data_IF_926820257895
#
_entry.id   IF_926820257895
#
_cell.length_a   1.000
_cell.length_b   1.000
_cell.length_c   1.000
_cell.angle_alpha   90.00
_cell.angle_beta   90.00
_cell.angle_gamma   90.00
#
_symmetry.space_group_name_H-M   'P 1'
#
loop_
_entity.id
_entity.type
_entity.pdbx_description
1 polymer ?
#
# COMPACT_ATOMS: atom_id res chain seq x y z
N UNK A 1 32.59 -2.12 3.72
CA UNK A 1 31.94 -1.64 2.91
C UNK A 1 30.64 -1.70 3.84
N UNK A 2 30.04 -0.66 4.08
CA UNK A 2 29.02 -1.18 5.29
C UNK A 2 27.80 -1.30 4.93
N UNK A 3 26.78 -2.05 5.56
CA UNK A 3 25.96 -2.94 4.93
C UNK A 3 24.26 -1.65 4.90
N UNK A 4 24.83 -0.78 5.68
CA UNK A 4 23.91 0.31 5.84
C UNK A 4 23.16 0.75 4.72
N UNK A 5 23.18 0.74 3.89
CA UNK A 5 22.36 1.30 2.93
C UNK A 5 21.31 0.39 1.89
N UNK A 6 21.31 -0.99 2.01
CA UNK A 6 20.50 -2.33 1.28
C UNK A 6 19.59 -2.97 1.72
N UNK A 7 18.27 -2.94 1.06
CA UNK A 7 17.11 -3.54 1.55
C UNK A 7 17.18 -4.70 1.84
N UNK A 8 17.66 -5.47 2.73
CA UNK A 8 17.91 -6.83 3.12
C UNK A 8 16.37 -7.31 3.48
N UNK A 9 15.42 -6.62 3.69
CA UNK A 9 14.31 -7.50 4.45
C UNK A 9 12.95 -6.85 3.61
N UNK A 10 12.03 -7.54 3.85
CA UNK A 10 10.46 -6.87 3.40
C UNK A 10 10.39 -5.66 4.15
N UNK A 11 10.84 -5.65 5.35
CA UNK A 11 10.33 -3.94 6.58
C UNK A 11 11.47 -3.41 6.24
N UNK A 12 12.38 -3.35 5.40
CA UNK A 12 13.45 -2.16 4.58
C UNK A 12 12.91 -1.45 3.67
N UNK A 13 11.61 -2.20 3.18
CA UNK A 13 11.12 -1.23 2.06
C UNK A 13 9.99 -0.54 2.91
N UNK A 14 9.69 -0.49 3.79
CA UNK A 14 8.82 -0.02 4.87
C UNK A 14 9.38 1.24 5.76
N UNK A 15 10.50 1.01 5.73
CA UNK A 15 11.04 2.04 5.96
C UNK A 15 11.60 3.06 4.78
N UNK A 16 11.82 2.80 3.57
CA UNK A 16 11.78 3.65 2.72
C UNK A 16 10.55 4.35 2.03
N UNK A 17 9.53 3.33 2.60
CA UNK A 17 8.13 4.38 1.87
C UNK A 17 7.78 5.13 3.41
N UNK A 18 7.96 4.91 4.07
CA UNK A 18 7.97 6.03 5.15
C UNK A 18 9.11 7.37 5.12
N UNK A 19 10.11 6.97 4.54
CA UNK A 19 10.96 8.42 4.50
C UNK A 19 10.52 9.50 3.39
N UNK A 20 9.33 9.02 2.53
CA UNK A 20 9.27 9.99 1.55
C UNK A 20 7.89 10.27 1.95
N UNK A 21 7.02 9.46 3.08
CA UNK A 21 5.72 10.12 4.00
C UNK A 21 6.44 11.18 4.94
N UNK A 22 7.80 11.34 5.48
CA UNK A 22 8.14 12.22 6.53
C UNK A 22 8.60 13.21 5.72
N UNK A 23 9.22 13.46 4.14
CA UNK A 23 9.43 14.51 3.26
C UNK A 23 8.25 15.00 2.91
N UNK A 24 7.08 14.39 3.07
CA UNK A 24 6.36 15.23 2.52
C UNK A 24 5.50 16.55 3.53
N UNK A 25 5.62 15.65 4.42
CA UNK A 25 5.27 15.82 5.75
C UNK A 25 5.58 17.55 5.99
N UNK A 26 7.44 17.80 5.80
CA UNK A 26 8.38 18.99 5.64
C UNK A 26 7.94 19.96 4.80
N UNK A 27 6.72 19.40 4.09
CA UNK A 27 6.36 20.46 2.81
C UNK A 27 5.42 21.91 3.56
N UNK A 28 5.89 23.07 3.43
CA UNK A 28 4.94 23.85 3.77
C UNK A 28 3.59 23.74 2.86
N UNK A 29 3.60 22.92 1.60
CA UNK A 29 1.93 22.51 0.92
C UNK A 29 2.16 20.73 0.91
N UNK A 30 2.33 20.86 2.11
CA UNK A 30 2.01 19.27 2.44
C UNK A 30 0.35 18.37 2.00
N UNK A 31 0.40 17.46 1.47
CA UNK A 31 -0.67 16.84 1.00
C UNK A 31 -1.16 16.33 1.91
N UNK A 32 -0.64 15.68 2.44
CA UNK A 32 -0.62 15.42 3.85
C UNK A 32 -0.10 14.59 5.40
N UNK A 33 -0.43 15.11 6.55
CA UNK A 33 1.09 15.22 7.28
C UNK A 33 0.93 13.73 7.95
N UNK A 34 2.06 13.42 8.13
CA UNK A 34 2.37 12.20 9.33
C UNK A 34 3.37 12.05 9.95
N UNK A 35 3.94 13.35 11.02
CA UNK A 35 4.47 13.44 12.10
C UNK A 35 5.45 12.03 12.30
N UNK A 36 4.80 11.33 12.47
CA UNK A 36 5.16 10.43 13.06
C UNK A 36 6.45 9.34 12.28
N UNK A 37 6.08 9.56 11.13
CA UNK A 37 7.35 9.12 9.97
C UNK A 37 8.63 8.99 10.09
N UNK A 38 9.03 10.28 10.77
CA UNK A 38 10.22 10.98 10.89
C UNK A 38 11.08 10.13 11.69
N UNK A 39 9.97 9.75 12.90
CA UNK A 39 10.34 9.24 14.29
C UNK A 39 10.86 7.67 13.69
N UNK A 40 9.98 7.44 13.05
CA UNK A 40 9.49 5.63 12.66
C UNK A 40 11.21 4.92 11.58
N UNK A 41 11.32 6.18 10.66
CA UNK A 41 12.56 5.95 9.93
C UNK A 41 13.75 5.86 10.12
N UNK A 42 13.95 6.70 11.31
CA UNK A 42 15.38 6.92 12.09
C UNK A 42 16.12 7.67 11.33
N UNK A 43 17.60 6.84 11.25
CA UNK A 43 18.80 7.41 10.47
C UNK A 43 18.67 6.33 9.03
N UNK A 44 18.23 5.21 9.21
CA UNK A 44 18.29 3.93 8.22
C UNK A 44 17.27 4.21 7.13
N UNK A 45 15.90 5.11 7.50
CA UNK A 45 15.09 5.10 6.42
C UNK A 45 15.87 6.07 5.00
N UNK A 46 16.26 7.55 5.53
CA UNK A 46 17.09 7.94 4.89
C UNK A 46 18.37 7.51 3.73
N UNK A 47 18.92 6.85 4.51
CA UNK A 47 20.10 6.22 3.85
C UNK A 47 19.80 5.11 2.97
N UNK A 48 19.02 4.35 3.07
CA UNK A 48 17.99 3.29 2.28
C UNK A 48 17.54 4.00 1.32
N UNK A 49 16.76 5.29 1.19
CA UNK A 49 15.90 6.25 0.17
C UNK A 49 17.62 6.62 -0.48
N UNK A 50 18.64 7.17 -0.33
CA UNK A 50 19.46 7.63 -0.72
C UNK A 50 20.16 7.33 -1.99
N UNK A 51 19.97 5.47 -1.88
CA UNK A 51 20.73 4.57 -2.67
C UNK A 51 19.73 4.43 -3.61
N UNK A 52 18.38 4.60 -3.41
CA UNK A 52 17.25 3.73 -4.47
C UNK A 52 17.53 4.73 -5.73
N UNK A 53 17.09 4.33 -7.01
CA UNK A 53 17.20 4.53 -8.21
C UNK A 53 15.84 5.21 -8.47
N UNK A 54 16.01 6.20 -9.41
CA UNK A 54 14.38 6.63 -9.76
C UNK A 54 13.61 7.47 -8.39
N UNK A 55 14.82 7.69 -7.84
CA UNK A 55 13.97 8.50 -5.87
C UNK A 55 13.09 9.40 -5.75
N UNK A 56 13.37 10.54 -6.88
CA UNK A 56 11.68 11.31 -6.98
C UNK A 56 10.75 10.99 -7.55
N UNK A 57 10.49 10.02 -8.05
CA UNK A 57 9.79 9.41 -9.56
C UNK A 57 9.07 8.57 -8.12
N UNK A 58 9.58 7.92 -7.48
CA UNK A 58 9.57 6.93 -6.73
C UNK A 58 8.77 7.78 -5.00
N UNK A 59 9.14 8.75 -4.98
CA UNK A 59 8.80 9.67 -4.19
C UNK A 59 7.12 10.08 -4.69
N UNK A 60 7.17 10.47 -5.61
CA UNK A 60 6.17 10.92 -6.49
C UNK A 60 4.82 10.27 -6.17
N UNK A 61 5.20 8.75 -6.56
CA UNK A 61 3.97 7.73 -6.47
C UNK A 61 3.93 7.13 -4.92
N UNK A 62 4.74 7.37 -3.88
CA UNK A 62 4.43 6.68 -2.68
C UNK A 62 3.73 8.25 -2.20
N UNK A 63 4.30 9.94 -2.14
CA UNK A 63 2.88 10.83 -1.66
C UNK A 63 1.06 10.50 -2.27
N UNK A 64 1.45 9.98 -4.08
CA UNK A 64 0.30 9.70 -4.74
C UNK A 64 -0.85 8.89 -4.13
N UNK A 65 0.12 7.56 -3.86
CA UNK A 65 -0.37 6.43 -2.77
C UNK A 65 -0.69 6.68 -2.01
N UNK A 66 0.06 7.35 -1.11
CA UNK A 66 -1.06 8.03 0.50
C UNK A 66 -2.22 8.44 0.37
N UNK A 67 -2.07 9.76 -0.23
CA UNK A 67 -2.97 10.32 -0.66
C UNK A 67 -4.58 9.49 -1.40
N UNK A 68 -4.50 8.93 -1.86
CA UNK A 68 -5.25 8.33 -2.46
C UNK A 68 -6.55 7.01 -1.64
N UNK A 69 -5.23 6.28 -1.16
CA UNK A 69 -5.47 5.67 -0.07
C UNK A 69 -5.91 5.94 0.97
N UNK A 70 -5.72 7.01 1.58
CA UNK A 70 -6.31 7.68 2.36
C UNK A 70 -8.15 7.86 2.10
N UNK A 71 -8.15 8.38 1.04
CA UNK A 71 -9.32 8.88 0.17
C UNK A 71 -10.77 7.48 0.41
N UNK A 72 -9.29 6.55 -0.39
CA UNK A 72 -10.74 4.84 -0.54
C UNK A 72 -11.17 4.65 1.37
N UNK A 73 -9.97 4.84 2.01
CA UNK A 73 -10.58 4.45 3.68
C UNK A 73 -11.36 5.47 4.44
N UNK A 74 -11.32 7.42 4.15
CA UNK A 74 -12.47 7.62 4.18
C UNK A 74 -13.40 7.00 3.79
N UNK A 75 -13.65 6.88 2.52
CA UNK A 75 -14.71 6.10 1.30
C UNK A 75 -15.41 5.08 2.34
N UNK A 76 -14.52 4.39 2.46
CA UNK A 76 -14.87 2.70 3.32
C UNK A 76 -15.41 2.96 4.82
N UNK A 77 -14.90 4.31 5.86
CA UNK A 77 -15.72 5.07 6.69
C UNK A 77 -16.87 5.01 7.05
N UNK A 78 -16.69 6.04 6.00
CA UNK A 78 -17.95 6.73 5.70
C UNK A 78 -19.37 6.27 5.05
N UNK A 79 -19.13 4.95 4.97
CA UNK A 79 -20.25 3.87 4.48
C UNK A 79 -20.43 2.81 5.46
N UNK A 80 -19.70 3.14 7.06
CA UNK A 80 -20.37 2.38 7.70
C UNK A 80 -19.85 1.40 8.59
N UNK A 81 -17.97 1.45 7.76
CA UNK A 81 -16.89 0.14 7.91
C UNK A 81 -16.98 0.70 9.81
N UNK A 82 -16.94 0.00 10.51
CA UNK A 82 -16.39 -0.32 11.99
C UNK A 82 -15.06 -0.85 12.52
N UNK A 83 -14.33 -1.28 11.49
CA UNK A 83 -13.12 -1.69 11.08
C UNK A 83 -12.23 -1.59 10.23
N UNK A 84 -11.11 -1.55 10.24
CA UNK A 84 -10.05 -1.49 9.55
C UNK A 84 -9.19 -2.49 10.13
N UNK A 85 -8.96 -3.22 8.57
CA UNK A 85 -7.94 -4.63 8.96
C UNK A 85 -6.73 -4.53 7.95
N UNK A 86 -5.43 -3.85 8.83
CA UNK A 86 -4.58 -3.76 8.01
C UNK A 86 -3.23 -4.44 7.58
N UNK A 87 -3.13 -5.37 6.69
CA UNK A 87 -2.53 -6.33 6.65
C UNK A 87 -1.00 -5.74 5.90
N UNK A 88 -0.05 -6.53 6.30
CA UNK A 88 1.32 -5.72 6.30
C UNK A 88 1.23 -3.95 6.28
N UNK A 89 1.01 -4.31 7.82
CA UNK A 89 0.96 -2.59 7.64
C UNK A 89 2.14 -1.73 7.39
N UNK A 90 3.05 -2.32 7.82
CA UNK A 90 4.24 -1.71 8.07
C UNK A 90 4.66 -0.96 8.92
N UNK A 91 5.55 0.60 8.58
CA UNK A 91 5.15 1.72 9.16
C UNK A 91 4.12 2.90 8.92
N UNK A 92 2.56 1.99 8.80
CA UNK A 92 1.64 3.12 8.58
C UNK A 92 1.27 3.91 9.85
N UNK A 93 1.39 4.87 10.03
CA UNK A 93 0.76 5.52 10.92
C UNK A 93 -0.64 6.32 11.08
N UNK A 94 -1.43 5.55 9.96
CA UNK A 94 -2.83 6.35 9.91
C UNK A 94 -3.73 6.09 11.06
N UNK A 95 -3.67 5.29 11.99
CA UNK A 95 -4.58 5.22 13.28
C UNK A 95 -3.88 6.66 14.06
N UNK A 96 -2.91 7.49 13.89
CA UNK A 96 -2.41 7.93 14.79
C UNK A 96 -2.55 10.12 13.71
N UNK A 97 -3.08 9.79 12.54
CA UNK A 97 -2.84 10.83 11.97
C UNK A 97 -4.05 11.00 10.72
N UNK A 98 -4.97 10.50 10.52
CA UNK A 98 -6.03 10.73 10.23
C UNK A 98 -6.91 10.93 11.21
N UNK A 99 -8.16 11.76 10.32
CA UNK A 99 -9.50 11.89 10.99
C UNK A 99 -10.91 11.44 11.51
N UNK A 100 -10.33 9.97 12.62
CA UNK A 100 -10.73 9.36 12.48
C UNK A 100 -12.00 8.88 13.80
N UNK A 101 -13.24 7.94 13.55
CA UNK A 101 -13.81 7.86 14.93
C UNK A 101 -13.08 7.54 15.67
N UNK A 102 -13.53 7.96 17.06
CA UNK A 102 -12.66 7.32 18.06
C UNK A 102 -12.95 5.86 18.89
N UNK A 103 -14.11 5.07 18.13
CA UNK A 103 -15.02 3.66 18.26
C UNK A 103 -14.44 3.16 17.50
N UNK A 104 -14.11 3.32 15.95
CA UNK A 104 -13.18 3.05 14.97
C UNK A 104 -12.06 1.95 15.77
N UNK A 105 -12.14 0.54 15.32
CA UNK A 105 -11.31 -0.74 15.58
C UNK A 105 -10.16 -0.67 14.27
N UNK A 106 -8.71 -0.09 14.70
CA UNK A 106 -7.92 -0.28 13.65
C UNK A 106 -7.17 -1.62 14.20
N UNK A 107 -6.84 -2.39 13.35
CA UNK A 107 -6.06 -3.73 13.45
C UNK A 107 -4.84 -3.87 12.14
N UNK A 108 -4.20 -3.90 13.17
CA UNK A 108 -2.25 -3.95 12.11
C UNK A 108 -2.16 -5.42 12.21
N UNK A 109 -1.99 -6.02 11.30
CA UNK A 109 -0.80 -7.07 11.20
C UNK A 109 0.42 -7.07 10.20
N UNK A 110 1.49 -7.43 10.86
CA UNK A 110 2.84 -7.51 10.12
C UNK A 110 3.25 -8.20 10.98
N UNK A 111 4.98 -8.38 10.29
CA UNK A 111 6.01 -9.65 11.05
C UNK A 111 6.18 -8.96 12.63
N UNK A 112 6.18 -10.07 13.50
CA UNK A 112 6.72 -9.57 14.64
C UNK A 112 7.62 -8.52 15.21
N UNK A 113 9.21 -8.52 14.16
CA UNK A 113 9.96 -7.60 14.18
C UNK A 113 9.22 -6.01 13.88
N UNK A 114 8.60 -6.16 13.08
CA UNK A 114 8.11 -4.77 12.40
C UNK A 114 7.01 -4.49 13.96
N UNK A 115 5.98 -5.12 14.43
CA UNK A 115 5.02 -4.91 15.26
C UNK A 115 5.94 -4.42 16.34
N UNK A 116 7.06 -4.82 17.08
CA UNK A 116 7.40 -4.60 18.06
C UNK A 116 8.07 -3.03 18.06
N UNK A 117 9.03 -3.30 16.64
CA UNK A 117 9.57 -1.88 16.58
C UNK A 117 8.65 -0.74 16.50
N UNK A 118 7.65 -1.19 16.10
CA UNK A 118 6.57 0.36 15.90
C UNK A 118 5.78 0.49 17.32
N UNK A 119 5.22 -0.81 18.16
CA UNK A 119 5.73 -1.00 19.77
C UNK A 119 6.31 0.37 20.50
N UNK A 120 7.68 0.01 20.37
CA UNK A 120 8.67 0.36 20.91
C UNK A 120 8.88 2.08 20.80
N UNK A 121 8.63 2.31 19.49
CA UNK A 121 9.05 3.90 18.67
C UNK A 121 7.79 4.74 19.42
N UNK A 122 6.64 4.10 19.29
CA UNK A 122 5.62 5.04 19.63
C UNK A 122 4.92 4.77 21.23
N UNK A 123 5.56 4.20 21.67
CA UNK A 123 4.99 3.62 22.64
C UNK A 123 4.49 5.20 23.70
N UNK A 124 4.88 6.13 24.15
CA UNK A 124 4.03 7.15 24.05
C UNK A 124 3.08 7.98 23.13
N UNK A 125 3.33 7.52 21.91
CA UNK A 125 2.09 8.42 21.07
C UNK A 125 1.09 7.41 21.59
N UNK A 126 -0.48 8.35 21.09
CA UNK A 126 -1.69 7.70 21.08
C UNK A 126 -2.77 7.77 19.75
N UNK A 127 -2.78 6.67 19.23
CA UNK A 127 -3.60 6.40 17.87
C UNK A 127 -5.39 7.22 18.66
N UNK A 128 -5.67 7.90 17.68
CA UNK A 128 -7.11 8.77 17.53
C UNK A 128 -7.99 7.57 17.85
N UNK A 129 -8.09 6.45 16.81
CA UNK A 129 -8.93 5.15 17.38
C UNK A 129 -8.38 4.18 18.27
N UNK A 130 -9.19 3.13 18.29
CA UNK A 130 -8.77 1.84 19.15
C UNK A 130 -7.53 0.96 18.19
N UNK A 131 -6.46 0.95 18.94
CA UNK A 131 -6.06 0.63 18.03
C UNK A 131 -5.12 -0.94 18.25
N UNK A 132 -5.15 -1.98 17.79
CA UNK A 132 -4.64 -3.34 18.14
C UNK A 132 -3.50 -3.95 16.97
N UNK A 133 -2.62 -4.47 17.48
CA UNK A 133 -1.57 -5.21 16.74
C UNK A 133 -1.60 -5.94 17.18
N UNK A 134 -1.29 -6.95 15.50
CA UNK A 134 -0.66 -8.60 15.75
C UNK A 134 0.45 -9.14 15.05
N UNK A 135 0.88 -9.96 16.07
CA UNK A 135 2.49 -10.13 15.61
C UNK A 135 1.81 -11.32 14.58
N UNK A 136 2.15 -11.61 13.14
CA UNK A 136 2.26 -12.82 12.59
C UNK A 136 3.04 -12.58 11.21
N UNK A 137 3.55 -13.40 10.57
CA UNK A 137 3.77 -14.18 9.55
C UNK A 137 2.51 -14.48 8.32
N UNK A 138 2.64 -13.82 7.43
CA UNK A 138 0.92 -13.81 6.39
C UNK A 138 1.12 -14.68 5.91
N UNK A 139 2.46 -15.18 5.37
CA UNK A 139 2.97 -16.11 4.20
C UNK A 139 2.92 -17.39 4.31
N UNK A 140 2.73 -17.65 5.74
CA UNK A 140 2.16 -18.90 6.30
C UNK A 140 0.31 -19.14 6.49
N UNK A 141 -0.25 -20.02 5.75
CA UNK A 141 -1.15 -20.59 5.58
C UNK A 141 -2.00 -20.68 6.85
N UNK A 142 -1.37 -21.38 7.61
CA UNK A 142 -2.41 -21.79 8.74
C UNK A 142 -2.31 -20.24 10.17
N UNK A 143 -1.36 -19.41 10.06
CA UNK A 143 -1.07 -18.28 10.65
C UNK A 143 -2.11 -17.60 10.11
N UNK A 144 -1.82 -16.96 9.07
CA UNK A 144 -3.34 -15.95 7.87
C UNK A 144 -4.33 -16.43 8.15
N UNK A 145 -4.95 -17.97 8.14
CA UNK A 145 -6.25 -18.05 8.28
C UNK A 145 -7.36 -17.76 9.71
N UNK A 146 -5.88 -18.22 11.04
CA UNK A 146 -6.08 -17.94 12.39
C UNK A 146 -6.54 -16.35 12.35
N UNK A 147 -5.17 -15.32 12.03
CA UNK A 147 -5.09 -14.04 12.30
C UNK A 147 -6.16 -13.45 11.64
N UNK A 148 -6.64 -13.73 10.70
CA UNK A 148 -7.71 -13.02 10.17
C UNK A 148 -9.40 -13.53 10.62
N UNK A 149 -9.41 -14.43 11.23
CA UNK A 149 -10.73 -15.06 11.65
C UNK A 149 -10.69 -14.03 13.26
N UNK A 150 -9.07 -14.02 14.08
CA UNK A 150 -9.39 -13.15 15.20
C UNK A 150 -9.52 -12.02 14.83
N UNK A 151 -8.54 -11.38 14.06
CA UNK A 151 -9.24 -10.08 13.75
C UNK A 151 -10.50 -9.35 13.51
N UNK A 152 -10.96 -9.98 12.56
CA UNK A 152 -12.90 -9.86 11.80
C UNK A 152 -13.85 -10.02 13.03
N UNK A 153 -13.50 -10.44 13.90
CA UNK A 153 -13.95 -11.44 14.82
C UNK A 153 -14.63 -10.20 15.95
N UNK A 154 -16.09 -10.08 15.85
CA UNK A 154 -17.00 -9.22 16.16
C UNK A 154 -16.93 -8.00 15.84
N UNK A 155 -16.86 -7.78 14.74
CA UNK A 155 -16.76 -7.06 13.87
C UNK A 155 -18.10 -7.08 12.99
N UNK A 156 -18.90 -5.51 12.37
CA UNK A 156 -19.84 -5.74 11.80
C UNK A 156 -19.44 -5.59 10.48
N UNK A 157 -18.74 -4.44 9.85
CA UNK A 157 -18.30 -4.20 8.62
C UNK A 157 -16.86 -3.76 8.57
N UNK A 158 -15.71 -5.05 7.85
CA UNK A 158 -14.04 -4.63 7.85
C UNK A 158 -14.09 -4.20 6.34
N UNK A 159 -13.10 -3.27 6.48
CA UNK A 159 -12.48 -3.14 5.50
C UNK A 159 -10.74 -3.50 5.53
N UNK A 160 -10.53 -3.99 4.29
CA UNK A 160 -9.20 -4.76 4.80
C UNK A 160 -8.55 -4.30 3.90
N UNK A 161 -6.84 -3.58 3.88
CA UNK A 161 -5.93 -2.91 3.23
C UNK A 161 -4.72 -4.10 3.63
N UNK A 162 -4.37 -3.63 1.67
CA UNK A 162 -3.16 -4.51 1.37
C UNK A 162 -2.57 -3.16 0.99
N UNK A 163 -1.75 -2.16 1.18
CA UNK A 163 -1.00 -0.98 0.69
C UNK A 163 0.29 -1.60 0.81
N UNK A 164 1.03 -1.63 -0.68
CA UNK A 164 2.39 -2.20 -1.24
C UNK A 164 2.29 -3.91 -0.92
N UNK A 165 1.11 -4.69 -0.68
CA UNK A 165 1.22 -6.01 -0.30
C UNK A 165 1.32 -6.79 -1.12
N UNK A 166 0.36 -6.73 -1.67
CA UNK A 166 -0.37 -7.47 -2.96
C UNK A 166 0.97 -7.73 -3.96
N UNK A 167 2.06 -7.21 -4.59
CA UNK A 167 2.96 -7.26 -5.14
C UNK A 167 3.88 -8.26 -5.06
N UNK A 168 4.23 -8.72 -3.71
CA UNK A 168 4.81 -9.75 -3.19
C UNK A 168 4.86 -10.78 -3.30
N UNK A 169 3.50 -11.18 -3.16
CA UNK A 169 2.87 -12.44 -3.22
C UNK A 169 2.71 -13.44 -4.42
N UNK A 170 2.83 -14.23 -4.36
CA UNK A 170 2.55 -15.67 -5.52
C UNK A 170 0.94 -15.54 -5.89
N UNK A 171 0.38 -15.65 -7.05
CA UNK A 171 -0.48 -15.76 -7.47
C UNK A 171 -1.63 -16.54 -6.93
N UNK A 172 -1.42 -17.74 -6.05
CA UNK A 172 -1.75 -18.89 -5.43
C UNK A 172 -2.15 -17.96 -4.06
N UNK A 173 -1.02 -17.59 -3.61
CA UNK A 173 -1.17 -16.75 -2.15
C UNK A 173 -2.24 -15.80 -2.36
N UNK A 174 -1.83 -14.71 -3.50
CA UNK A 174 -3.52 -13.65 -3.64
C UNK A 174 -4.73 -14.99 -3.82
N UNK A 175 -4.76 -15.61 -4.74
CA UNK A 175 -5.70 -16.14 -5.00
C UNK A 175 -6.17 -17.05 -3.28
N UNK A 176 -5.37 -17.56 -2.70
CA UNK A 176 -5.71 -18.08 -1.24
C UNK A 176 -6.28 -16.38 -0.18
N UNK A 177 -5.90 -15.72 0.23
CA UNK A 177 -5.58 -14.63 0.53
C UNK A 177 -7.16 -14.22 0.64
N UNK A 178 -7.41 -14.05 -0.99
CA UNK A 178 -8.87 -13.21 -2.03
C UNK A 178 -9.94 -14.45 -0.88
N UNK A 179 -9.93 -15.78 -1.01
CA UNK A 179 -10.90 -16.43 -0.83
C UNK A 179 -10.69 -16.71 0.54
N UNK A 180 -10.27 -16.27 1.71
CA UNK A 180 -10.08 -16.04 2.85
C UNK A 180 -11.11 -15.14 3.28
N UNK A 181 -10.64 -14.22 3.29
CA UNK A 181 -11.43 -12.76 2.85
C UNK A 181 -12.76 -12.82 2.70
N UNK A 182 -13.25 -13.61 1.64
CA UNK A 182 -14.72 -13.45 0.95
C UNK A 182 -15.68 -14.48 2.21
N UNK A 183 -14.35 -15.10 2.49
CA UNK A 183 -15.25 -16.44 3.22
C UNK A 183 -15.82 -15.97 4.79
N UNK A 184 -15.32 -14.57 5.08
CA UNK A 184 -15.13 -13.98 6.22
C UNK A 184 -16.62 -13.13 6.17
N UNK A 185 -18.06 -12.91 6.57
CA UNK A 185 -18.75 -12.82 6.16
C UNK A 185 -19.02 -11.24 6.78
N UNK A 186 -18.09 -10.71 7.69
CA UNK A 186 -18.01 -9.21 8.10
C UNK A 186 -16.87 -8.66 7.51
N UNK A 187 -16.74 -8.82 6.54
CA UNK A 187 -15.40 -8.63 5.36
C UNK A 187 -16.23 -7.75 4.18
N UNK A 188 -16.48 -6.37 4.30
CA UNK A 188 -17.10 -5.46 3.46
C UNK A 188 -16.87 -5.17 2.08
N UNK A 189 -15.00 -4.66 2.06
CA UNK A 189 -14.28 -4.25 0.90
C UNK A 189 -13.17 -4.24 1.66
N UNK A 190 -12.32 -4.10 -0.06
CA UNK A 190 -10.59 -4.36 0.27
C UNK A 190 -10.01 -3.57 -0.82
N UNK A 191 -9.24 -2.55 -0.06
CA UNK A 191 -8.15 -1.51 -0.70
C UNK A 191 -6.94 -2.06 -0.71
N UNK A 192 -6.53 -1.87 -2.45
CA UNK A 192 -4.79 -2.53 -2.99
C UNK A 192 -4.62 -1.07 -3.72
N UNK A 193 -3.09 -1.07 -3.88
CA UNK A 193 -2.68 -0.53 -5.11
C UNK A 193 -2.78 -1.41 -6.50
N UNK A 194 -3.18 -1.42 -7.55
CA UNK A 194 -3.11 -2.08 -8.85
C UNK A 194 -2.32 -1.57 -9.63
N UNK A 195 -1.83 -2.51 -10.55
CA UNK A 195 -0.98 -2.62 -11.91
C UNK A 195 -1.71 -2.80 -13.02
N UNK A 196 -2.30 -3.45 -13.83
CA UNK A 196 -2.76 -3.34 -15.23
C UNK A 196 -1.51 -3.98 -15.87
N UNK A 197 -1.35 -5.26 -17.17
CA UNK A 197 -0.42 -5.47 -17.75
C UNK A 197 1.09 -5.64 -17.07
N UNK A 198 0.87 -6.42 -15.92
CA UNK A 198 2.02 -6.97 -15.59
C UNK A 198 2.31 -8.38 -16.00
N UNK A 199 3.17 -8.20 -16.11
CA UNK A 199 4.03 -9.55 -16.63
C UNK A 199 5.12 -10.19 -16.17
N UNK A 200 5.33 -11.40 -15.87
CA UNK A 200 6.65 -11.98 -15.26
C UNK A 200 8.17 -11.49 -15.38
N UNK A 201 8.33 -11.56 -17.10
CA UNK A 201 9.61 -10.54 -17.43
C UNK A 201 9.65 -9.70 -16.94
N UNK A 202 8.52 -8.53 -16.87
CA UNK A 202 8.45 -7.04 -16.85
C UNK A 202 8.40 -6.96 -14.99
N UNK A 203 8.47 -7.66 -14.54
CA UNK A 203 8.26 -7.62 -12.84
C UNK A 203 9.63 -8.43 -12.56
N UNK A 204 10.30 -9.18 -13.36
CA UNK A 204 11.69 -9.59 -13.00
C UNK A 204 12.60 -8.30 -12.99
N UNK A 205 12.59 -7.68 -14.16
CA UNK A 205 13.27 -6.37 -14.71
C UNK A 205 12.80 -4.96 -13.88
N UNK A 206 11.89 -5.38 -13.18
CA UNK A 206 11.43 -4.21 -12.67
C UNK A 206 12.05 -4.30 -10.97
N UNK A 207 12.11 -5.32 -10.13
CA UNK A 207 12.58 -5.87 -9.24
C UNK A 207 14.29 -5.67 -9.20
N UNK A 208 14.87 -5.88 -10.36
CA UNK A 208 16.49 -5.84 -10.35
C UNK A 208 16.91 -4.58 -10.59
N UNK A 209 15.68 -3.35 -11.27
CA UNK A 209 15.68 -2.19 -11.69
C UNK A 209 15.95 -1.43 -10.42
N UNK A 210 15.03 -1.73 -9.29
CA UNK A 210 14.85 -1.28 -7.74
C UNK A 210 15.75 -1.75 -6.72
N UNK A 211 16.56 -2.73 -7.59
CA UNK A 211 17.07 -3.08 -5.96
C UNK A 211 16.94 -3.96 -4.66
N UNK A 212 15.45 -4.51 -5.06
CA UNK A 212 14.60 -5.52 -4.49
C UNK A 212 14.87 -6.84 -4.35
N UNK A 213 15.89 -7.08 -4.64
CA UNK A 213 16.78 -8.44 -4.67
C UNK A 213 16.40 -9.70 -3.48
N UNK A 214 16.43 -9.06 -2.37
CA UNK A 214 15.75 -9.72 -1.20
C UNK A 214 14.25 -9.35 -1.02
N UNK A 215 13.55 -8.64 -1.27
CA UNK A 215 12.18 -8.44 -1.51
C UNK A 215 11.07 -8.73 -2.80
N UNK A 216 11.82 -9.75 -3.79
CA UNK A 216 11.41 -10.14 -5.00
C UNK A 216 9.98 -9.33 -5.11
N UNK A 217 9.54 -8.62 -6.54
CA UNK A 217 7.59 -8.60 -6.84
C UNK A 217 7.46 -10.06 -7.40
N UNK A 218 6.93 -10.75 -6.84
CA UNK A 218 6.18 -11.88 -7.51
C UNK A 218 4.76 -12.09 -7.79
N UNK A 219 3.28 -10.96 -7.84
CA UNK A 219 2.56 -10.84 -8.10
C UNK A 219 2.43 -10.04 -9.71
N UNK A 220 1.88 -10.58 -10.99
CA UNK A 220 2.03 -9.89 -12.09
C UNK A 220 0.80 -10.49 -13.35
N UNK A 221 -0.20 -9.78 -12.89
CA UNK A 221 -1.41 -10.56 -14.08
C UNK A 221 -1.64 -9.18 -15.37
N UNK A 222 -2.17 -9.66 -16.56
CA UNK A 222 -2.41 -8.71 -17.26
C UNK A 222 -3.62 -8.07 -17.25
N UNK A 223 -4.60 -8.95 -16.51
CA UNK A 223 -5.78 -8.17 -15.85
C UNK A 223 -6.16 -8.00 -14.55
N UNK A 224 -5.23 -7.30 -13.66
CA UNK A 224 -5.18 -7.10 -12.03
C UNK A 224 -6.77 -7.09 -12.00
N UNK A 225 -7.60 -5.74 -12.26
CA UNK A 225 -8.67 -5.50 -12.21
C UNK A 225 -9.97 -7.52 -12.10
N UNK A 226 -9.92 -7.74 -13.20
CA UNK A 226 -10.58 -9.05 -14.29
C UNK A 226 -10.27 -10.62 -12.66
N UNK A 227 -8.81 -10.40 -12.55
CA UNK A 227 -8.31 -11.35 -11.93
C UNK A 227 -9.36 -11.39 -10.30
N UNK A 228 -9.27 -10.12 -9.94
CA UNK A 228 -10.42 -10.16 -8.45
C UNK A 228 -11.74 -10.62 -9.08
N UNK A 229 -11.99 -9.87 -9.39
CA UNK A 229 -13.84 -9.93 -10.18
C UNK A 229 -13.97 -11.25 -10.55
N UNK A 230 -13.15 -12.00 -10.95
CA UNK A 230 -13.22 -13.61 -11.11
C UNK A 230 -13.34 -14.53 -9.97
N UNK A 231 -13.15 -13.59 -8.63
CA UNK A 231 -12.75 -14.76 -7.55
C UNK A 231 -14.07 -13.94 -6.70
N UNK A 232 -14.88 -13.02 -7.35
CA UNK A 232 -16.25 -12.78 -6.04
C UNK A 232 -16.39 -11.12 -6.00
N UNK A 233 -15.06 -10.48 -6.42
CA UNK A 233 -15.22 -8.83 -5.75
C UNK A 233 -15.73 -8.26 -7.30
N UNK A 234 -16.01 -6.91 -6.79
CA UNK A 234 -16.80 -5.98 -7.81
C UNK A 234 -15.89 -4.78 -7.18
N UNK A 235 -15.56 -4.01 -8.08
CA UNK A 235 -14.90 -2.16 -8.34
C UNK A 235 -16.17 -1.70 -7.76
N UNK A 236 -15.84 -1.18 -6.94
CA UNK A 236 -16.51 -0.06 -6.17
C UNK A 236 -16.06 1.73 -6.54
N UNK A 237 -15.03 1.26 -6.25
CA UNK A 237 -14.09 2.68 -6.40
C UNK A 237 -12.82 2.54 -7.28
N UNK A 238 -12.37 3.43 -7.89
CA UNK A 238 -11.05 3.32 -8.30
C UNK A 238 -10.60 5.18 -8.27
N UNK A 239 -9.55 5.08 -7.67
CA UNK A 239 -8.75 6.50 -8.35
C UNK A 239 -7.34 6.08 -9.07
N UNK A 240 -6.97 6.13 -10.31
CA UNK A 240 -6.29 6.11 -10.78
C UNK A 240 -5.42 6.99 -10.67
N UNK A 241 -3.99 6.57 -10.44
CA UNK A 241 -3.04 7.77 -9.96
C UNK A 241 -2.71 9.01 -10.77
N UNK A 242 -2.40 9.05 -12.07
CA UNK A 242 -2.25 10.16 -12.56
C UNK A 242 -3.60 11.08 -12.00
N UNK A 243 -4.96 10.87 -12.24
CA UNK A 243 -6.01 11.56 -11.94
C UNK A 243 -5.69 11.89 -10.58
N UNK A 244 -5.41 11.41 -9.33
CA UNK A 244 -5.07 11.61 -8.05
C UNK A 244 -3.92 12.82 -7.93
N UNK A 245 -2.72 12.51 -8.55
CA UNK A 245 -1.64 13.50 -8.68
C UNK A 245 -2.44 14.68 -9.55
N UNK A 246 -2.94 14.88 -9.98
CA UNK A 246 -3.68 16.23 -10.44
C UNK A 246 -4.12 16.51 -9.19
N UNK A 247 -5.07 16.17 -8.41
CA UNK A 247 -5.77 16.43 -7.52
C UNK A 247 -5.24 17.38 -6.64
N UNK A 248 -4.32 16.29 -6.13
CA UNK A 248 -3.31 17.29 -4.96
C UNK A 248 -2.20 17.95 -5.87
N UNK A 249 -2.14 18.65 -6.88
CA UNK A 249 -1.34 19.43 -7.60
C UNK A 249 0.48 19.11 -7.63
N UNK A 250 0.50 17.61 -7.23
CA UNK A 250 1.82 17.28 -7.47
C UNK A 250 1.77 16.41 -8.91
N UNK A 251 2.48 17.19 -9.82
CA UNK A 251 3.59 16.49 -11.23
C UNK A 251 4.37 15.49 -10.93
N UNK A 252 4.20 14.37 -12.17
CA UNK A 252 5.18 13.32 -12.53
C UNK A 252 6.56 14.03 -12.55
N UNK A 253 7.15 13.79 -11.70
CA UNK A 253 8.94 14.52 -12.01
C UNK A 253 9.18 14.07 -13.41
N UNK A 254 10.18 14.85 -13.92
CA UNK A 254 11.04 14.01 -15.36
C UNK A 254 12.39 13.78 -14.94
N UNK A 255 12.24 12.58 -15.40
CA UNK A 255 13.18 11.47 -14.94
C UNK A 255 14.12 10.56 -16.28
N UNK A 256 14.99 10.98 -16.81
CA UNK A 256 15.34 10.40 -17.92
C UNK A 256 15.80 8.96 -17.82
N UNK A 257 15.51 7.94 -18.46
CA UNK A 257 14.84 8.03 -20.06
C UNK A 257 13.43 7.71 -19.76
N UNK A 258 12.74 7.68 -18.46
CA UNK A 258 11.21 7.00 -18.41
C UNK A 258 10.58 8.07 -18.52
N UNK A 259 10.70 9.00 -18.61
CA UNK A 259 9.77 10.07 -18.72
C UNK A 259 9.73 10.34 -20.18
N UNK A 260 10.50 10.16 -21.36
CA UNK A 260 10.58 10.24 -22.64
C UNK A 260 9.36 8.84 -23.30
N UNK A 261 9.39 7.99 -22.46
CA UNK A 261 8.62 7.02 -22.65
C UNK A 261 7.31 7.31 -22.23
N UNK A 262 7.13 7.95 -21.19
CA UNK A 262 5.82 8.60 -20.68
C UNK A 262 5.23 10.01 -21.90
N UNK A 263 6.24 10.32 -22.34
CA UNK A 263 6.33 11.66 -23.11
C UNK A 263 5.63 11.05 -24.06
N UNK A 264 6.07 10.16 -25.07
CA UNK A 264 5.64 9.37 -26.22
C UNK A 264 4.62 8.60 -26.29
N UNK A 265 4.27 7.99 -25.28
CA UNK A 265 3.00 7.23 -25.01
C UNK A 265 1.36 8.36 -24.73
N UNK A 266 1.79 9.88 -24.17
CA UNK A 266 0.91 10.90 -24.05
C UNK A 266 0.74 11.66 -25.56
N UNK A 267 1.33 11.61 -26.44
CA UNK A 267 1.33 12.14 -27.41
C UNK A 267 1.23 11.30 -28.20
N UNK A 268 0.71 10.04 -28.60
CA UNK A 268 0.03 8.97 -29.62
C UNK A 268 -1.42 9.22 -29.19
N UNK A 269 -2.08 7.87 -29.83
CA UNK A 269 -3.63 8.41 -29.93
C UNK A 269 -4.54 8.64 -28.46
N UNK A 270 -5.42 9.36 -28.54
CA UNK A 270 -6.17 9.49 -27.37
C UNK A 270 -6.26 8.04 -26.52
N UNK A 271 -6.60 6.72 -27.77
CA UNK A 271 -6.98 5.62 -27.32
C UNK A 271 -5.95 4.98 -26.06
N UNK A 272 -4.77 5.45 -26.93
CA UNK A 272 -3.51 4.94 -25.97
C UNK A 272 -3.03 5.57 -24.47
N UNK A 273 -2.80 6.99 -25.04
CA UNK A 273 -3.07 8.00 -23.78
C UNK A 273 -3.77 7.32 -22.64
N UNK A 274 -5.37 7.09 -22.91
CA UNK A 274 -6.35 6.48 -21.90
C UNK A 274 -5.99 5.62 -21.02
N UNK A 275 -5.66 4.53 -22.50
CA UNK A 275 -4.97 3.14 -21.84
C UNK A 275 -3.64 3.33 -20.66
N UNK A 276 -2.80 4.22 -20.92
CA UNK A 276 -1.64 4.84 -20.33
C UNK A 276 -2.18 5.09 -19.01
N UNK A 277 -3.19 5.33 -18.54
CA UNK A 277 -4.07 6.92 -17.23
C UNK A 277 -4.78 5.31 -16.67
N UNK A 278 -5.27 4.19 -17.23
CA UNK A 278 -6.05 3.24 -16.60
C UNK A 278 -4.95 2.14 -16.55
N UNK A 279 -3.57 2.60 -16.47
CA UNK A 279 -2.62 1.76 -16.32
C UNK A 279 -2.45 1.03 -14.38
N UNK A 280 -2.18 2.23 -13.67
CA UNK A 280 -2.25 2.06 -12.45
C UNK A 280 -2.72 2.86 -11.44
N UNK A 281 -2.81 2.65 -10.61
CA UNK A 281 -3.93 3.15 -9.61
C UNK A 281 -4.25 2.35 -8.42
N UNK A 282 -5.72 2.63 -7.26
CA UNK A 282 -5.74 2.10 -5.83
C UNK A 282 -7.48 1.69 -6.59
N UNK A 283 -7.80 1.09 -5.58
CA UNK A 283 -8.87 0.15 -5.94
C UNK A 283 -9.84 -0.01 -4.40
N UNK A 284 -10.97 0.04 -4.36
CA UNK A 284 -11.79 0.03 -3.70
C UNK A 284 -12.45 -0.97 -3.89
N UNK A 285 -12.53 -2.33 -3.83
CA UNK A 285 -13.04 -3.69 -3.93
C UNK A 285 -14.33 -3.44 -2.70
N UNK A 286 -15.86 -4.01 -3.40
CA UNK A 286 -16.46 -4.45 -2.47
C UNK A 286 -17.02 -5.71 -2.73
N UNK A 287 -17.52 -6.73 -1.86
CA UNK A 287 -18.15 -8.08 -2.17
C UNK A 287 -18.97 -7.84 -3.49
N UNK A 288 -19.07 -8.69 -4.21
CA UNK A 288 -20.29 -9.53 -4.99
C UNK A 288 -21.67 -9.86 -3.92
N UNK A 289 -22.65 -9.09 -4.78
CA UNK A 289 -23.68 -9.79 -3.71
C UNK A 289 -24.36 -10.90 -4.15
#
# INVERSE_FOLDING_TARGET
>A
MSSVGMVQHVSDTALWVATYRARESERGDAVFNDPLAAKLVGERGPAIAATMPYSKLMEWVLVVRTSAIDRLIHSAIGSGVDRVLNLGAGLDTRPYRMDLPESLQWVEVDFPEIVRYKNEVLANERPVCRLQRIEADLSDDQTRRKVLKEAVAGAKRVAVITEGVIPYLSPEQVSALSRELIAEPAVDCWIQDFRQGGRGTALKKLTKRLRLNDAPLRFGVKDWLGFFVERGWQTREIIFMHDESRRIGRSAPFVFPVSLIYIAKFLASKKLREKTIKENGYVLFQRSA
#
